data_IF_005898784884
#
_entry.id   IF_005898784884
#
_cell.length_a   1.000
_cell.length_b   1.000
_cell.length_c   1.000
_cell.angle_alpha   90.00
_cell.angle_beta   90.00
_cell.angle_gamma   90.00
#
_symmetry.space_group_name_H-M   'P 1'
#
loop_
_entity.id
_entity.type
_entity.pdbx_description
1 polymer ?
#
# COMPACT_ATOMS: atom_id res chain seq x y z
N UNK A 1 -52.51 20.20 -42.95
CA UNK A 1 -50.88 19.86 -41.93
C UNK A 1 -50.57 21.33 -41.44
N UNK A 2 -50.79 21.56 -40.41
CA UNK A 2 -50.29 22.26 -39.45
C UNK A 2 -48.94 22.58 -38.63
N UNK A 3 -48.08 23.15 -39.14
CA UNK A 3 -46.70 23.62 -38.14
C UNK A 3 -47.20 24.55 -37.48
N UNK A 4 -46.19 23.94 -35.92
CA UNK A 4 -46.94 24.53 -34.54
C UNK A 4 -45.39 25.48 -34.57
N UNK A 5 -44.96 26.89 -34.76
CA UNK A 5 -43.87 27.57 -34.09
C UNK A 5 -43.55 27.25 -32.45
N UNK A 6 -42.95 27.05 -31.81
CA UNK A 6 -42.75 26.84 -30.17
C UNK A 6 -41.49 28.15 -30.35
N UNK A 7 -42.25 29.08 -29.73
CA UNK A 7 -41.37 30.81 -29.32
C UNK A 7 -40.23 30.21 -28.33
N UNK A 8 -39.02 30.61 -28.43
CA UNK A 8 -38.39 31.02 -27.58
C UNK A 8 -38.05 31.97 -26.56
N UNK A 9 -38.66 32.25 -25.52
CA UNK A 9 -38.61 33.11 -24.44
C UNK A 9 -37.98 33.41 -23.90
N UNK A 10 -36.21 34.34 -24.17
CA UNK A 10 -35.26 34.71 -23.71
C UNK A 10 -35.61 35.27 -22.06
N UNK A 11 -35.24 35.04 -21.02
CA UNK A 11 -34.88 35.37 -19.97
C UNK A 11 -33.46 35.36 -19.82
N UNK A 12 -33.30 36.56 -19.61
CA UNK A 12 -31.78 37.38 -19.02
C UNK A 12 -31.45 36.39 -17.89
N UNK A 13 -30.75 36.28 -17.26
CA UNK A 13 -30.15 36.03 -16.11
C UNK A 13 -28.84 37.24 -15.68
N UNK A 14 -28.84 37.50 -14.58
CA UNK A 14 -28.19 38.47 -14.61
C UNK A 14 -27.15 37.70 -13.26
N UNK A 15 -26.17 37.79 -13.69
CA UNK A 15 -24.95 37.10 -13.03
C UNK A 15 -24.16 38.33 -11.97
N UNK A 16 -24.89 37.76 -11.19
CA UNK A 16 -24.40 38.15 -9.78
C UNK A 16 -22.96 37.34 -9.02
N UNK A 17 -22.11 38.49 -9.46
CA UNK A 17 -20.19 38.11 -9.01
C UNK A 17 -20.21 38.13 -7.61
N UNK A 18 -20.50 36.99 -6.76
CA UNK A 18 -20.39 37.22 -5.18
C UNK A 18 -19.03 36.44 -5.31
N UNK A 19 -18.12 37.41 -5.23
CA UNK A 19 -16.64 37.18 -4.18
C UNK A 19 -16.97 36.41 -2.78
N UNK A 20 -16.38 34.90 -3.27
CA UNK A 20 -16.27 34.68 -1.94
C UNK A 20 -15.05 34.85 -1.09
N UNK A 21 -15.12 35.73 -0.08
CA UNK A 21 -14.00 35.83 0.79
C UNK A 21 -13.74 34.57 1.37
N UNK A 22 -12.48 34.13 0.48
CA UNK A 22 -11.68 33.13 1.99
C UNK A 22 -11.94 33.53 3.12
N UNK A 23 -12.38 32.97 4.14
CA UNK A 23 -12.67 33.27 5.63
C UNK A 23 -11.39 32.22 5.86
N UNK A 24 -10.31 32.38 5.86
CA UNK A 24 -9.24 31.20 6.30
C UNK A 24 -9.85 31.27 8.33
N UNK A 25 -10.89 29.51 8.38
CA UNK A 25 -11.12 29.40 9.56
C UNK A 25 -10.13 29.00 10.27
N UNK A 26 -9.37 29.44 11.01
CA UNK A 26 -8.10 28.97 11.38
C UNK A 26 -8.74 27.97 12.59
N UNK A 27 -9.18 26.53 12.68
CA UNK A 27 -9.49 25.53 13.43
C UNK A 27 -9.11 25.33 14.96
N UNK A 28 -10.16 25.69 15.77
CA UNK A 28 -9.50 25.76 17.50
C UNK A 28 -8.84 24.67 17.69
N UNK A 29 -7.34 25.15 18.02
CA UNK A 29 -6.59 24.31 18.68
C UNK A 29 -6.59 24.51 20.20
N UNK A 30 -7.62 23.83 20.56
CA UNK A 30 -8.14 23.21 21.87
C UNK A 30 -8.85 22.40 21.77
N UNK A 31 -8.20 20.53 21.84
CA UNK A 31 -8.28 19.42 22.56
C UNK A 31 -6.52 19.36 22.89
N UNK A 32 -6.20 19.31 23.64
CA UNK A 32 -4.95 18.28 24.02
C UNK A 32 -5.41 16.45 23.79
N UNK A 33 -4.94 16.36 22.87
CA UNK A 33 -5.21 15.41 22.17
C UNK A 33 -4.15 14.46 23.85
N UNK A 34 -4.84 13.32 24.06
CA UNK A 34 -4.27 12.70 25.24
C UNK A 34 -3.52 12.01 24.01
N UNK A 35 -2.04 12.17 24.30
CA UNK A 35 -1.06 11.75 23.51
C UNK A 35 -1.55 9.88 23.58
N UNK A 36 -1.62 9.32 22.12
CA UNK A 36 -2.11 8.31 21.87
C UNK A 36 -0.32 7.65 22.20
N UNK A 37 -0.80 6.95 23.31
CA UNK A 37 0.91 5.87 23.72
C UNK A 37 0.63 4.27 23.50
N UNK A 38 0.65 4.45 21.82
CA UNK A 38 0.94 3.18 21.03
C UNK A 38 2.42 3.23 20.95
N UNK A 39 3.03 1.85 21.18
CA UNK A 39 4.31 1.32 20.72
C UNK A 39 4.59 1.26 19.38
N UNK A 40 5.66 1.77 18.97
CA UNK A 40 6.16 1.98 17.78
C UNK A 40 6.64 0.89 17.61
N UNK A 41 6.82 0.02 16.93
CA UNK A 41 8.14 -0.84 16.63
C UNK A 41 8.84 -0.83 14.99
N UNK A 42 9.52 -0.39 15.23
CA UNK A 42 10.83 0.00 13.87
C UNK A 42 11.72 -1.51 13.87
N UNK A 43 12.03 -1.63 12.39
CA UNK A 43 13.01 -2.48 11.99
C UNK A 43 13.80 -1.20 11.02
N UNK A 44 15.19 -1.81 12.17
CA UNK A 44 16.09 -0.84 11.30
C UNK A 44 17.99 -1.33 11.72
N UNK A 45 18.87 -1.01 10.68
CA UNK A 45 20.41 -1.34 10.56
C UNK A 45 20.48 -0.11 12.19
N UNK A 46 21.47 -1.23 12.93
CA UNK A 46 22.02 -0.35 14.16
C UNK A 46 22.89 0.16 14.09
N UNK A 47 23.62 1.45 14.84
CA UNK A 47 24.59 2.26 14.51
C UNK A 47 25.33 2.09 15.90
N UNK A 48 24.73 1.21 16.59
CA UNK A 48 25.74 0.87 18.04
C UNK A 48 26.89 -0.26 17.60
N UNK A 49 27.77 0.30 18.01
CA UNK A 49 29.19 -0.94 18.08
C UNK A 49 28.41 -2.39 18.77
N UNK A 50 28.05 -2.30 19.69
CA UNK A 50 27.62 -3.16 20.30
C UNK A 50 26.61 -4.23 19.03
N UNK A 51 25.95 -3.69 18.39
CA UNK A 51 25.45 -4.75 17.32
C UNK A 51 25.53 -4.99 15.79
N UNK A 52 26.79 -4.25 15.58
CA UNK A 52 28.18 -4.52 14.81
C UNK A 52 27.31 -4.54 13.28
N UNK A 53 26.47 -3.38 13.19
CA UNK A 53 25.87 -3.24 12.18
C UNK A 53 24.44 -4.11 11.35
N UNK A 54 24.28 -4.79 12.53
CA UNK A 54 23.07 -5.78 12.18
C UNK A 54 21.72 -4.89 12.17
N UNK A 55 20.88 -6.06 11.37
CA UNK A 55 19.36 -5.10 11.80
C UNK A 55 18.84 -5.73 12.82
N UNK A 56 18.18 -4.63 13.91
CA UNK A 56 17.71 -4.70 14.88
C UNK A 56 16.13 -4.55 14.77
N UNK A 57 15.03 -4.76 15.44
CA UNK A 57 13.74 -4.22 16.13
C UNK A 57 14.17 -3.34 17.33
N UNK A 58 13.73 -2.11 17.14
CA UNK A 58 13.56 -1.37 18.11
C UNK A 58 11.90 -0.55 18.36
N UNK A 59 12.04 0.13 19.54
CA UNK A 59 10.75 1.06 19.90
C UNK A 59 11.53 2.42 19.46
N UNK A 60 10.33 3.11 18.90
CA UNK A 60 10.58 4.47 18.52
C UNK A 60 10.30 5.22 19.60
N UNK A 61 11.25 6.09 20.11
CA UNK A 61 11.01 7.21 21.36
C UNK A 61 10.88 8.63 20.84
N UNK A 62 11.23 8.90 19.73
CA UNK A 62 11.08 10.47 19.67
C UNK A 62 10.89 10.05 17.69
N UNK A 63 10.37 10.62 17.26
CA UNK A 63 10.26 11.44 15.15
C UNK A 63 10.27 13.01 15.43
N UNK A 64 10.24 13.02 14.38
CA UNK A 64 10.20 14.40 13.94
C UNK A 64 9.50 14.57 12.48
N UNK A 65 8.00 14.81 12.69
CA UNK A 65 6.71 14.84 11.51
C UNK A 65 6.49 13.54 11.21
N UNK A 66 6.59 12.22 12.00
CA UNK A 66 6.40 11.37 11.71
C UNK A 66 7.69 10.30 11.02
N UNK A 67 8.75 10.81 10.72
CA UNK A 67 10.30 10.44 10.77
C UNK A 67 10.84 10.16 12.20
N UNK A 68 11.20 8.62 12.09
CA UNK A 68 11.99 8.54 13.15
C UNK A 68 13.45 8.86 13.68
N UNK A 69 13.70 9.56 15.14
CA UNK A 69 14.83 10.34 15.25
C UNK A 69 15.52 9.16 16.47
N UNK A 70 14.99 9.21 16.95
CA UNK A 70 15.35 8.25 18.22
C UNK A 70 14.55 7.17 18.53
N UNK A 71 15.53 5.74 18.45
CA UNK A 71 15.03 3.95 18.97
C UNK A 71 15.48 4.09 20.18
N UNK A 72 15.09 2.89 20.52
CA UNK A 72 15.73 2.14 21.90
C UNK A 72 15.49 0.88 21.09
N UNK A 73 17.00 0.31 21.61
CA UNK A 73 16.84 -1.07 20.85
C UNK A 73 16.34 -2.06 21.70
N UNK A 74 15.65 -3.20 20.90
CA UNK A 74 14.92 -4.38 21.74
C UNK A 74 15.99 -5.60 22.00
N UNK A 75 17.30 -6.03 21.70
CA UNK A 75 17.90 -6.49 22.10
C UNK A 75 18.83 -6.85 23.49
N UNK A 76 18.32 -5.87 24.45
CA UNK A 76 18.07 -5.84 25.89
C UNK A 76 17.19 -6.94 26.42
N UNK A 77 16.33 -6.55 25.75
CA UNK A 77 15.02 -7.47 26.49
C UNK A 77 15.18 -8.79 25.93
N UNK A 78 15.54 -9.31 24.84
CA UNK A 78 15.63 -10.15 23.45
C UNK A 78 16.90 -10.14 22.66
N UNK A 79 18.08 -10.91 23.00
CA UNK A 79 18.85 -10.37 22.20
C UNK A 79 18.69 -11.10 20.50
N UNK A 80 18.01 -12.02 20.15
CA UNK A 80 17.42 -12.42 18.38
C UNK A 80 17.26 -11.42 18.41
N UNK A 81 16.29 -10.36 18.59
CA UNK A 81 15.82 -9.29 17.61
C UNK A 81 16.82 -8.18 16.93
N UNK A 82 18.37 -8.41 17.42
CA UNK A 82 19.51 -7.86 16.42
C UNK A 82 20.09 -9.25 15.99
N UNK A 83 19.84 -9.40 14.55
CA UNK A 83 20.70 -10.16 13.85
C UNK A 83 21.14 -10.15 12.70
N UNK A 84 22.26 -11.06 12.54
CA UNK A 84 22.94 -10.69 11.03
C UNK A 84 22.52 -11.87 9.99
N UNK A 85 22.49 -11.06 8.45
CA UNK A 85 21.70 -12.02 7.72
C UNK A 85 20.35 -12.27 7.41
N UNK A 86 20.44 -12.48 6.55
CA UNK A 86 18.08 -12.32 5.96
C UNK A 86 17.58 -14.23 6.65
N UNK A 87 18.41 -15.09 6.49
CA UNK A 87 17.36 -16.16 6.64
C UNK A 87 16.82 -15.92 7.87
N UNK A 88 16.75 -14.92 8.87
CA UNK A 88 16.16 -15.06 10.20
C UNK A 88 15.15 -13.60 9.92
N UNK A 89 14.82 -13.15 9.18
CA UNK A 89 14.18 -11.60 8.98
C UNK A 89 12.39 -12.14 8.79
N UNK A 90 12.44 -13.67 8.37
CA UNK A 90 11.05 -14.37 7.95
C UNK A 90 10.36 -14.79 9.04
N UNK A 91 10.93 -14.76 9.90
CA UNK A 91 10.41 -15.34 11.25
C UNK A 91 9.24 -14.54 11.97
N UNK A 92 7.60 -15.11 11.74
CA UNK A 92 7.14 -14.17 12.57
C UNK A 92 7.07 -13.88 13.68
N UNK A 93 7.80 -14.65 14.42
CA UNK A 93 7.67 -14.82 16.11
C UNK A 93 8.70 -13.88 16.07
N UNK A 94 9.90 -13.77 15.31
CA UNK A 94 10.47 -11.53 15.82
C UNK A 94 9.55 -10.97 16.04
N UNK A 95 8.65 -10.64 14.96
CA UNK A 95 7.61 -9.44 14.98
C UNK A 95 7.05 -9.38 16.50
N UNK A 96 6.25 -10.71 16.83
CA UNK A 96 5.72 -10.57 17.77
C UNK A 96 6.42 -10.71 19.54
N UNK A 97 7.66 -11.20 19.49
CA UNK A 97 8.64 -10.83 20.12
C UNK A 97 9.02 -9.26 20.27
N UNK A 98 9.50 -8.99 19.41
CA UNK A 98 9.16 -7.37 19.71
C UNK A 98 8.12 -6.41 20.06
N UNK A 99 7.14 -6.85 19.80
CA UNK A 99 6.33 -6.01 20.36
C UNK A 99 5.94 -6.57 21.82
N UNK A 100 6.18 -7.79 22.13
CA UNK A 100 6.07 -8.33 23.57
C UNK A 100 7.54 -7.62 24.45
N UNK A 101 8.52 -7.62 23.77
CA UNK A 101 9.43 -6.52 24.31
C UNK A 101 9.65 -5.10 24.41
N UNK A 102 8.68 -4.66 23.83
CA UNK A 102 8.33 -3.22 23.83
C UNK A 102 7.20 -3.06 24.83
N UNK A 103 6.25 -3.93 25.14
CA UNK A 103 5.61 -3.88 25.87
C UNK A 103 6.11 -3.96 27.52
N UNK A 104 6.77 -5.03 27.68
CA UNK A 104 7.90 -5.53 28.97
C UNK A 104 8.48 -4.01 29.09
N UNK A 105 9.10 -3.41 28.01
CA UNK A 105 9.57 -1.53 28.19
C UNK A 105 9.18 -0.79 28.55
N UNK A 106 8.05 -0.95 28.28
CA UNK A 106 7.16 0.36 28.39
C UNK A 106 6.43 0.33 30.00
N UNK A 107 6.03 -0.65 30.61
CA UNK A 107 5.22 -1.32 31.75
C UNK A 107 6.15 -1.22 33.39
N UNK A 108 7.77 -1.78 33.06
CA UNK A 108 8.54 -1.40 33.63
C UNK A 108 9.73 -0.19 34.22
N UNK A 109 8.85 0.91 33.03
CA UNK A 109 9.91 2.16 33.00
C UNK A 109 11.03 1.96 33.17
N UNK A 110 11.98 1.01 33.16
CA UNK A 110 13.48 0.59 32.63
C UNK A 110 13.85 1.33 31.76
N UNK A 111 15.16 2.04 31.82
CA UNK A 111 15.08 2.50 30.87
C UNK A 111 16.49 1.92 30.47
N UNK A 112 16.31 0.00 30.12
CA UNK A 112 16.95 -0.73 29.72
C UNK A 112 16.80 -0.74 28.50
N UNK A 113 18.06 -0.73 27.56
CA UNK A 113 18.39 -0.96 26.09
C UNK A 113 18.81 -0.02 25.89
N UNK A 114 19.68 0.33 24.76
CA UNK A 114 20.95 1.34 24.19
C UNK A 114 19.83 1.96 23.43
N UNK A 115 20.01 3.14 23.02
CA UNK A 115 19.13 4.33 22.43
C UNK A 115 20.47 4.58 21.45
N UNK A 116 19.48 4.46 19.86
CA UNK A 116 20.42 5.21 19.33
C UNK A 116 19.56 6.48 18.35
N UNK A 117 20.41 7.38 17.83
CA UNK A 117 19.99 8.52 17.85
C UNK A 117 20.38 8.46 16.28
N UNK A 118 18.94 8.86 15.56
CA UNK A 118 18.92 8.42 14.38
C UNK A 118 19.11 9.56 12.84
N UNK A 119 18.56 10.92 13.54
CA UNK A 119 18.84 11.80 12.77
C UNK A 119 20.28 12.72 13.43
N UNK A 120 21.09 12.27 14.29
CA UNK A 120 21.71 12.99 14.88
C UNK A 120 23.44 12.69 13.88
N UNK A 121 23.11 11.14 13.58
CA UNK A 121 24.11 10.23 13.15
C UNK A 121 23.81 10.61 11.23
N UNK A 122 22.80 10.41 10.95
CA UNK A 122 22.69 10.63 9.00
C UNK A 122 21.66 11.63 8.67
N UNK A 123 21.98 12.13 7.17
CA UNK A 123 21.10 13.27 6.47
C UNK A 123 20.04 12.78 6.26
N UNK A 124 18.64 13.34 6.33
CA UNK A 124 17.63 12.62 5.92
C UNK A 124 17.56 11.88 4.41
N UNK A 125 18.18 12.21 3.50
CA UNK A 125 18.26 11.50 2.55
C UNK A 125 18.81 9.87 2.79
N UNK A 126 19.84 9.79 4.00
CA UNK A 126 20.69 8.11 3.99
C UNK A 126 19.42 7.26 4.87
N UNK A 127 18.42 8.11 5.35
CA UNK A 127 17.43 6.85 5.79
C UNK A 127 16.94 5.83 5.51
N UNK A 128 16.83 5.71 4.04
CA UNK A 128 16.40 4.42 3.29
C UNK A 128 18.01 3.07 3.61
N UNK A 129 19.13 3.51 4.30
CA UNK A 129 20.13 2.93 4.05
C UNK A 129 19.95 2.35 5.38
N UNK A 130 19.28 2.94 6.70
CA UNK A 130 19.13 2.22 7.54
C UNK A 130 17.89 1.84 8.46
N UNK A 131 16.84 2.54 7.87
CA UNK A 131 15.07 2.42 7.94
C UNK A 131 14.72 1.31 7.05
N UNK A 132 14.54 -0.30 7.96
CA UNK A 132 13.96 -1.06 7.01
C UNK A 132 12.43 -1.25 6.06
N UNK A 133 12.23 -2.13 5.74
CA UNK A 133 10.71 -2.32 5.44
C UNK A 133 10.17 -3.07 7.28
N UNK A 134 9.40 -2.65 7.96
CA UNK A 134 9.01 -3.09 9.06
C UNK A 134 8.64 -4.72 9.28
N UNK A 135 7.85 -5.36 8.18
CA UNK A 135 7.61 -6.31 8.01
C UNK A 135 8.60 -7.20 6.80
N UNK A 136 9.32 -8.56 7.10
CA UNK A 136 9.94 -9.27 5.90
C UNK A 136 9.26 -10.07 5.42
N UNK A 137 9.33 -10.25 3.95
CA UNK A 137 8.68 -10.94 2.94
C UNK A 137 9.60 -11.55 2.10
N UNK A 138 10.58 -12.85 1.88
CA UNK A 138 11.27 -13.12 1.07
C UNK A 138 11.12 -13.65 -0.25
N UNK A 139 11.67 -13.27 -1.57
CA UNK A 139 10.69 -13.97 -3.00
C UNK A 139 10.62 -15.28 -2.47
N UNK A 140 11.86 -16.53 -2.03
CA UNK A 140 11.51 -17.53 -1.82
C UNK A 140 10.18 -18.04 -0.48
N UNK A 141 9.83 -17.29 0.10
CA UNK A 141 8.29 -17.58 0.75
C UNK A 141 7.37 -17.44 -0.16
N UNK A 142 7.53 -16.13 -1.08
CA UNK A 142 6.28 -15.63 -2.02
C UNK A 142 6.07 -16.99 -3.02
N UNK A 143 7.22 -17.08 -4.00
CA UNK A 143 7.49 -18.19 -4.22
C UNK A 143 7.38 -19.66 -3.85
N UNK A 144 7.56 -20.14 -2.92
CA UNK A 144 7.12 -21.18 -2.23
C UNK A 144 5.64 -21.34 -1.41
N UNK A 145 4.47 -20.03 -1.55
CA UNK A 145 3.39 -19.72 -0.91
C UNK A 145 3.25 -20.01 0.48
N UNK A 146 4.77 -19.35 1.27
CA UNK A 146 4.46 -19.47 2.68
C UNK A 146 4.28 -18.18 2.84
N UNK A 147 4.09 -17.01 2.24
CA UNK A 147 3.46 -15.85 2.51
C UNK A 147 2.74 -15.06 1.39
N UNK A 148 2.23 -13.98 1.99
CA UNK A 148 1.51 -13.68 0.59
C UNK A 148 1.19 -11.86 1.14
N UNK A 149 1.18 -11.08 -0.41
CA UNK A 149 0.44 -9.84 -0.28
C UNK A 149 -0.34 -9.92 -0.99
N UNK A 150 -1.76 -9.60 -0.12
CA UNK A 150 -3.14 -9.35 -0.52
C UNK A 150 -3.52 -8.17 -0.79
N UNK A 151 -3.78 -7.53 -2.06
CA UNK A 151 -4.11 -6.03 -2.06
C UNK A 151 -5.57 -6.46 -1.86
N UNK A 152 -6.76 -5.45 -1.81
CA UNK A 152 -7.91 -4.99 -1.88
C UNK A 152 -8.31 -3.94 -2.39
N UNK A 153 -8.27 -3.98 -4.09
CA UNK A 153 -8.68 -2.78 -4.75
C UNK A 153 -9.77 -1.75 -4.30
N UNK A 154 -10.10 -0.75 -4.85
CA UNK A 154 -11.36 0.12 -4.81
C UNK A 154 -12.19 0.25 -3.53
N UNK A 155 -11.45 -0.07 -2.62
CA UNK A 155 -12.37 -0.12 -1.28
C UNK A 155 -12.63 1.70 -0.43
N UNK A 156 -12.47 2.49 -1.44
CA UNK A 156 -13.15 3.74 -1.04
C UNK A 156 -14.32 4.53 -2.13
N UNK A 157 -15.63 4.79 -1.71
CA UNK A 157 -16.54 5.21 -2.32
C UNK A 157 -15.94 6.36 -3.65
N UNK A 158 -15.10 7.31 -3.06
CA UNK A 158 -14.80 8.32 -4.00
C UNK A 158 -13.90 7.57 -4.83
N UNK A 159 -12.68 6.85 -5.21
CA UNK A 159 -11.70 5.85 -5.87
C UNK A 159 -12.76 5.06 -6.69
N UNK A 160 -13.48 4.76 -6.34
CA UNK A 160 -14.70 3.97 -7.20
C UNK A 160 -15.25 4.54 -8.23
N UNK A 161 -15.58 6.02 -7.80
CA UNK A 161 -16.45 6.95 -8.89
C UNK A 161 -15.27 7.38 -9.58
N UNK A 162 -14.07 7.60 -9.68
CA UNK A 162 -12.60 7.79 -10.18
C UNK A 162 -12.38 7.50 -11.34
N UNK A 163 -12.57 5.68 -10.86
CA UNK A 163 -12.27 4.39 -11.78
C UNK A 163 -13.72 3.97 -12.65
N UNK A 164 -14.87 4.64 -12.60
CA UNK A 164 -16.03 4.23 -12.62
C UNK A 164 -16.60 2.61 -12.41
N UNK A 165 -16.27 2.35 -11.43
CA UNK A 165 -16.81 1.30 -10.83
C UNK A 165 -18.15 1.41 -9.65
N UNK A 166 -19.23 0.85 -10.22
CA UNK A 166 -19.71 0.62 -8.94
C UNK A 166 -19.93 0.00 -7.67
N UNK A 167 -20.29 1.54 -6.81
CA UNK A 167 -19.75 1.70 -5.66
C UNK A 167 -20.41 0.03 -4.86
N UNK A 168 -21.67 -0.52 -5.39
CA UNK A 168 -22.01 -1.35 -5.13
C UNK A 168 -21.53 -3.06 -5.25
N UNK A 169 -20.68 -2.91 -6.11
CA UNK A 169 -19.74 -3.87 -6.38
C UNK A 169 -19.04 -5.06 -5.53
N UNK A 170 -18.65 -5.80 -5.89
CA UNK A 170 -17.93 -6.99 -4.92
C UNK A 170 -16.86 -6.29 -5.01
N UNK A 171 -15.43 -6.86 -3.42
CA UNK A 171 -15.09 -6.11 -3.35
C UNK A 171 -12.95 -6.76 -4.24
N UNK A 172 -12.86 -6.07 -4.85
CA UNK A 172 -11.19 -6.52 -5.71
C UNK A 172 -10.59 -7.27 -4.75
N UNK A 173 -9.99 -8.35 -4.89
CA UNK A 173 -9.16 -8.81 -4.25
C UNK A 173 -7.98 -9.20 -5.17
N UNK A 174 -6.58 -8.89 -4.71
CA UNK A 174 -5.47 -9.66 -5.84
C UNK A 174 -4.19 -9.67 -5.31
N UNK A 175 -3.19 -11.21 -4.99
CA UNK A 175 -2.37 -10.98 -5.05
C UNK A 175 -0.93 -10.34 -5.35
N UNK A 176 -0.09 -9.54 -4.69
CA UNK A 176 0.54 -8.49 -5.11
C UNK A 176 2.29 -9.43 -4.42
N UNK A 177 2.54 -10.04 -5.67
CA UNK A 177 3.58 -10.83 -5.24
C UNK A 177 5.37 -10.02 -5.33
N UNK A 178 5.30 -9.12 -4.87
CA UNK A 178 6.90 -8.12 -4.17
C UNK A 178 6.79 -7.79 -3.05
N UNK A 179 8.52 -7.63 -2.76
CA UNK A 179 9.32 -7.87 -1.63
C UNK A 179 9.02 -6.22 -1.00
N UNK A 180 8.68 -6.47 -0.34
CA UNK A 180 8.23 -4.81 0.79
C UNK A 180 9.93 -4.21 0.79
N UNK A 181 9.68 -2.87 0.53
CA UNK A 181 11.15 -1.68 0.39
C UNK A 181 10.69 -0.61 2.14
N UNK A 182 11.78 -0.32 2.67
CA UNK A 182 11.47 0.77 3.45
C UNK A 182 11.05 1.94 2.94
N UNK A 183 10.25 2.34 3.99
CA UNK A 183 9.79 3.98 3.70
C UNK A 183 10.40 4.69 2.77
N UNK A 184 11.60 4.78 2.82
CA UNK A 184 12.73 5.77 2.30
C UNK A 184 13.66 5.60 1.01
N UNK A 185 13.23 4.31 0.78
CA UNK A 185 13.68 3.53 -0.48
C UNK A 185 13.28 4.12 -1.66
N UNK A 186 14.10 4.01 -2.79
CA UNK A 186 13.65 4.85 -3.84
C UNK A 186 12.64 4.15 -4.56
N UNK A 187 11.96 4.46 -5.14
CA UNK A 187 10.77 3.69 -6.42
C UNK A 187 11.25 3.47 -7.77
N UNK A 188 11.32 2.91 -8.66
CA UNK A 188 11.71 2.47 -10.16
C UNK A 188 11.13 3.14 -11.08
N UNK A 189 10.77 3.74 -11.60
CA UNK A 189 10.25 4.30 -12.63
C UNK A 189 10.43 3.23 -14.35
N UNK A 190 11.32 2.04 -14.02
CA UNK A 190 11.65 1.29 -14.74
C UNK A 190 11.68 -0.51 -14.17
N UNK A 191 11.16 -1.34 -15.49
CA UNK A 191 11.07 -2.50 -15.50
C UNK A 191 11.78 -3.61 -16.45
N UNK A 192 12.27 -4.06 -16.02
CA UNK A 192 13.00 -5.94 -16.84
C UNK A 192 12.49 -6.88 -16.04
N UNK A 193 11.76 -7.54 -17.06
CA UNK A 193 11.27 -8.94 -16.99
C UNK A 193 12.31 -9.62 -17.81
N UNK A 194 12.99 -10.74 -17.11
CA UNK A 194 13.87 -11.78 -17.39
C UNK A 194 15.13 -11.17 -18.13
N UNK A 195 15.20 -11.69 -19.27
CA UNK A 195 16.02 -10.93 -20.75
C UNK A 195 15.83 -9.87 -21.44
N UNK A 196 14.62 -9.65 -21.34
CA UNK A 196 13.78 -8.42 -22.03
C UNK A 196 14.54 -7.26 -21.78
N UNK A 197 14.88 -6.50 -22.35
CA UNK A 197 15.28 -4.88 -22.59
C UNK A 197 14.69 -4.75 -21.33
N UNK A 198 14.95 -3.26 -20.50
CA UNK A 198 14.63 -2.62 -19.22
C UNK A 198 13.69 -1.83 -20.29
N UNK A 199 12.39 -1.45 -20.04
CA UNK A 199 11.56 -0.36 -20.55
C UNK A 199 11.17 0.79 -19.28
N UNK A 200 11.05 1.65 -19.83
CA UNK A 200 10.38 2.83 -19.27
C UNK A 200 8.85 2.44 -18.19
N UNK A 201 8.33 2.65 -16.92
CA UNK A 201 6.75 2.70 -16.68
C UNK A 201 6.94 4.32 -17.00
N UNK A 202 5.34 4.64 -17.75
CA UNK A 202 5.46 5.99 -18.00
C UNK A 202 4.17 6.41 -17.37
N UNK A 203 3.19 5.13 -16.91
CA UNK A 203 1.74 5.12 -16.40
C UNK A 203 2.05 4.96 -14.91
N UNK A 204 3.24 5.48 -14.43
CA UNK A 204 3.17 5.18 -12.94
C UNK A 204 2.86 5.78 -11.70
N UNK A 205 1.75 5.26 -10.88
CA UNK A 205 0.82 6.16 -10.00
C UNK A 205 1.28 5.23 -8.44
N UNK A 206 0.35 6.31 -7.70
CA UNK A 206 0.76 6.07 -6.45
C UNK A 206 -0.64 5.85 -5.46
N UNK A 207 -0.57 4.86 -4.29
CA UNK A 207 -1.88 4.60 -3.55
C UNK A 207 -1.75 4.56 -2.39
N UNK A 208 -1.38 5.43 -1.37
CA UNK A 208 -1.07 5.23 0.04
C UNK A 208 -2.63 4.81 0.86
N UNK A 209 -2.20 3.60 1.68
CA UNK A 209 -3.29 2.35 1.93
C UNK A 209 -2.49 2.35 3.48
N UNK A 210 -3.78 1.85 4.41
CA UNK A 210 -3.52 1.22 6.03
C UNK A 210 -3.25 -0.21 5.37
N UNK A 211 -1.76 -0.43 5.53
CA UNK A 211 -1.34 -1.80 5.53
C UNK A 211 -1.28 -2.30 7.06
N UNK A 212 -1.64 -4.14 6.76
CA UNK A 212 -1.37 -4.43 8.32
C UNK A 212 -0.52 -5.48 7.48
N UNK A 213 0.09 -6.46 8.92
CA UNK A 213 0.83 -8.18 9.23
C UNK A 213 0.15 -8.63 9.79
N UNK A 214 0.03 -9.78 9.93
CA UNK A 214 -0.91 -11.37 10.42
C UNK A 214 0.65 -11.72 11.46
N UNK A 215 0.20 -11.41 12.70
CA UNK A 215 1.65 -11.78 13.46
C UNK A 215 1.13 -13.38 13.94
N UNK A 216 0.15 -13.75 13.48
CA UNK A 216 -0.23 -15.50 13.90
C UNK A 216 -0.90 -15.92 12.41
N UNK A 217 -0.18 -17.19 11.72
CA UNK A 217 -1.40 -17.65 10.80
C UNK A 217 -3.48 -17.24 11.21
N UNK A 218 -3.83 -17.18 9.98
CA UNK A 218 -4.90 -17.01 10.01
C UNK A 218 -5.70 -18.25 9.12
N UNK A 219 -6.62 -18.90 9.85
CA UNK A 219 -7.38 -20.03 9.22
C UNK A 219 -8.82 -19.54 9.09
N UNK A 220 -9.02 -19.31 7.19
CA UNK A 220 -9.69 -19.09 7.03
C UNK A 220 -11.35 -19.58 6.84
N UNK A 221 -11.21 -20.99 7.65
CA UNK A 221 -12.34 -22.10 7.48
C UNK A 221 -12.35 -21.65 9.33
N UNK A 222 -11.60 -21.04 9.78
CA UNK A 222 -12.09 -21.25 11.34
C UNK A 222 -11.50 -19.40 12.36
N UNK A 223 -12.31 -18.10 11.57
CA UNK A 223 -11.96 -17.39 12.02
C UNK A 223 -11.52 -16.57 13.56
N UNK A 224 -11.26 -16.09 13.63
CA UNK A 224 -11.37 -15.35 15.24
C UNK A 224 -12.91 -14.88 15.89
N UNK A 225 -13.47 -14.91 16.59
CA UNK A 225 -15.25 -14.87 16.51
C UNK A 225 -15.55 -13.06 16.76
N UNK A 226 -14.62 -12.15 16.78
CA UNK A 226 -15.21 -10.65 16.58
C UNK A 226 -13.69 -10.29 15.87
N UNK A 227 -14.01 -8.60 15.97
CA UNK A 227 -13.04 -8.03 15.70
C UNK A 227 -12.01 -7.73 16.22
N UNK A 228 -12.17 -8.03 17.65
CA UNK A 228 -11.43 -7.48 19.13
C UNK A 228 -10.60 -8.70 18.87
N UNK A 229 -10.99 -9.48 19.04
CA UNK A 229 -10.07 -11.13 18.51
C UNK A 229 -9.26 -10.84 17.61
N UNK A 230 -9.85 -10.71 16.45
CA UNK A 230 -8.83 -10.29 15.62
C UNK A 230 -7.87 -9.58 15.60
N UNK A 231 -8.07 -8.20 15.93
CA UNK A 231 -7.17 -7.03 15.71
C UNK A 231 -6.18 -7.44 16.59
N UNK A 232 -6.21 -8.27 17.42
CA UNK A 232 -5.22 -8.53 18.57
C UNK A 232 -3.63 -8.90 17.84
N UNK A 233 -4.30 -9.99 16.76
CA UNK A 233 -3.20 -10.80 16.10
C UNK A 233 -2.76 -10.45 15.04
N UNK A 234 -3.22 -8.72 14.75
CA UNK A 234 -2.25 -7.88 13.64
C UNK A 234 -1.27 -6.72 14.12
N UNK A 235 -0.80 -6.39 13.26
CA UNK A 235 0.26 -5.09 13.31
C UNK A 235 -0.19 -3.88 12.20
N UNK A 236 -0.53 -3.02 12.35
CA UNK A 236 -0.76 -1.68 11.33
C UNK A 236 0.80 -1.19 10.77
N UNK A 237 0.95 -0.61 9.86
CA UNK A 237 2.04 0.29 9.03
C UNK A 237 1.51 0.90 7.95
N UNK A 238 2.06 2.22 7.38
CA UNK A 238 1.56 3.02 5.99
C UNK A 238 2.20 1.86 5.34
N UNK A 239 1.33 1.96 3.90
CA UNK A 239 2.03 0.87 2.74
C UNK A 239 2.00 2.30 1.80
N UNK A 240 2.36 1.81 0.59
CA UNK A 240 1.87 2.48 -0.93
C UNK A 240 1.93 1.34 -1.94
N UNK A 241 0.78 1.15 -2.23
CA UNK A 241 0.30 0.23 -3.21
C UNK A 241 0.66 0.97 -5.09
N UNK A 242 2.07 1.17 -4.92
CA UNK A 242 2.72 1.72 -6.14
C UNK A 242 1.92 0.72 -7.67
N UNK A 243 1.43 1.46 -8.83
CA UNK A 243 1.20 0.93 -9.33
C UNK A 243 2.28 1.27 -11.06
N UNK A 244 2.20 0.50 -12.26
CA UNK A 244 1.96 0.13 -13.14
C UNK A 244 0.61 0.11 -13.96
N UNK A 245 0.04 1.21 -14.63
CA UNK A 245 -1.24 0.90 -14.85
C UNK A 245 -1.79 0.86 -16.34
N UNK A 246 -0.63 0.85 -17.15
CA UNK A 246 -0.62 0.31 -18.39
C UNK A 246 -1.27 -1.36 -18.71
N UNK A 247 -0.35 -2.15 -17.80
CA UNK A 247 -0.52 -3.95 -17.77
C UNK A 247 -2.45 -3.94 -17.13
N UNK A 248 -2.40 -2.79 -16.05
CA UNK A 248 -4.08 -2.85 -15.61
C UNK A 248 -4.99 -2.28 -16.40
N UNK A 249 -5.22 -1.73 -17.57
CA UNK A 249 -5.96 -1.03 -18.57
C UNK A 249 -5.89 -2.27 -19.52
N UNK A 250 -4.47 -2.36 -19.73
CA UNK A 250 -5.49 -3.70 -20.56
C UNK A 250 -5.28 -4.87 -20.51
N UNK A 251 -5.24 -5.36 -19.50
CA UNK A 251 -5.40 -6.87 -19.02
C UNK A 251 -6.52 -6.84 -17.62
N UNK A 252 -7.61 -7.43 -18.34
CA UNK A 252 -9.04 -8.08 -17.02
C UNK A 252 -8.52 -8.85 -16.35
N UNK A 253 -7.28 -10.04 -16.48
CA UNK A 253 -7.40 -10.99 -16.09
C UNK A 253 -5.94 -10.81 -15.49
N UNK A 254 -5.23 -10.25 -15.56
CA UNK A 254 -3.80 -10.49 -14.78
C UNK A 254 -3.04 -9.04 -14.74
N UNK A 255 -3.88 -7.79 -14.94
CA UNK A 255 -3.15 -6.51 -15.41
C UNK A 255 -2.64 -6.05 -13.90
N UNK A 256 -3.67 -6.36 -13.09
CA UNK A 256 -3.45 -5.80 -11.50
C UNK A 256 -2.31 -6.57 -10.80
N UNK A 257 -2.00 -8.01 -10.49
CA UNK A 257 -0.99 -8.63 -10.16
C UNK A 257 0.40 -8.43 -11.33
N UNK A 258 0.44 -7.96 -12.36
CA UNK A 258 1.22 -7.79 -12.95
C UNK A 258 1.68 -5.98 -13.02
N UNK A 259 0.82 -5.07 -12.96
CA UNK A 259 1.09 -3.94 -13.26
C UNK A 259 1.55 -3.48 -11.45
N UNK A 260 0.97 -4.38 -10.32
CA UNK A 260 1.30 -4.17 -9.44
C UNK A 260 2.85 -4.91 -8.53
N UNK A 261 3.31 -5.61 -9.05
CA UNK A 261 4.01 -6.29 -8.61
C UNK A 261 5.69 -6.07 -9.08
N UNK A 262 5.75 -5.27 -9.48
CA UNK A 262 7.18 -4.84 -9.94
C UNK A 262 8.23 -4.38 -8.62
N UNK A 263 9.77 -4.93 -8.80
CA UNK A 263 10.46 -4.50 -7.72
C UNK A 263 10.32 -2.43 -7.10
N UNK A 264 10.54 -2.89 -5.93
CA UNK A 264 10.28 -1.52 -5.44
C UNK A 264 8.52 -0.99 -4.87
N UNK A 265 7.76 -1.72 -5.67
CA UNK A 265 6.51 -1.13 -5.94
C UNK A 265 5.60 -1.26 -4.50
N UNK A 266 5.90 -1.47 -3.47
CA UNK A 266 5.69 -1.97 -1.90
C UNK A 266 6.38 -1.20 -1.22
N UNK A 267 6.76 0.15 -1.20
CA UNK A 267 7.07 0.88 0.01
C UNK A 267 6.41 0.45 1.68
N UNK A 268 6.71 0.12 2.44
CA UNK A 268 6.31 0.18 4.01
C UNK A 268 7.08 0.78 5.09
N UNK A 269 6.29 0.92 5.92
CA UNK A 269 7.15 1.24 7.44
C UNK A 269 6.65 3.12 7.25
N UNK A 270 7.06 3.91 8.35
CA UNK A 270 8.30 3.28 8.97
C UNK A 270 8.16 2.42 10.00
N UNK A 271 7.54 2.70 10.90
CA UNK A 271 7.15 1.57 11.77
C UNK A 271 5.69 0.96 11.88
N UNK A 272 5.97 -0.13 12.89
CA UNK A 272 4.12 -0.89 13.37
C UNK A 272 3.95 -0.45 14.51
N UNK A 273 2.31 -0.57 14.68
CA UNK A 273 1.52 -0.78 15.95
C UNK A 273 0.52 -1.87 15.81
N UNK A 274 0.26 -2.42 16.79
CA UNK A 274 0.06 -3.31 17.32
C UNK A 274 -1.66 -2.47 17.28
N UNK A 275 -2.29 -3.93 16.75
CA UNK A 275 -3.83 -3.24 16.39
C UNK A 275 -4.69 -3.18 17.26
N UNK A 276 -4.50 -4.11 18.54
CA UNK A 276 -5.30 -4.00 19.26
C UNK A 276 -5.22 -2.08 20.28
N UNK A 277 -4.11 -1.81 19.87
CA UNK A 277 -3.80 -0.25 20.69
C UNK A 277 -4.13 0.77 18.96
N UNK A 278 -4.18 0.58 18.20
CA UNK A 278 -4.53 1.78 16.80
C UNK A 278 -6.03 1.79 16.84
N UNK A 279 -6.55 0.63 17.27
CA UNK A 279 -8.23 0.43 16.63
C UNK A 279 -8.58 1.29 15.41
N UNK A 280 -8.36 1.07 14.50
CA UNK A 280 -8.93 1.65 13.37
C UNK A 280 -10.15 1.80 12.97
N UNK A 281 -10.70 2.61 12.85
CA UNK A 281 -12.27 2.88 12.89
C UNK A 281 -12.27 2.88 11.42
N UNK A 282 -13.17 2.04 10.60
CA UNK A 282 -13.79 1.99 9.21
C UNK A 282 -15.33 2.58 9.51
N UNK A 283 -16.00 2.19 8.23
CA UNK A 283 -17.55 2.54 8.41
C UNK A 283 -18.54 1.45 9.06
N UNK A 284 -17.51 0.50 9.67
CA UNK A 284 -18.84 -0.50 10.49
C UNK A 284 -17.60 -1.22 11.56
N UNK A 285 -16.95 -0.58 11.54
CA UNK A 285 -15.57 -1.42 12.30
C UNK A 285 -14.54 -0.54 13.10
N UNK A 286 -13.98 -0.41 14.60
CA UNK A 286 -13.12 0.38 15.25
C UNK A 286 -13.70 1.34 15.70
N UNK A 287 -12.40 2.24 16.71
CA UNK A 287 -12.49 3.16 17.51
C UNK A 287 -12.47 4.73 16.79
N UNK A 288 -11.16 4.80 16.05
CA UNK A 288 -10.18 6.24 15.56
C UNK A 288 -9.94 6.04 14.60
N UNK A 289 -10.99 7.13 13.71
CA UNK A 289 -10.58 7.57 12.42
C UNK A 289 -9.30 8.32 12.24
N UNK A 290 -8.47 7.19 11.37
CA UNK A 290 -7.24 7.72 11.38
C UNK A 290 -7.28 8.59 9.64
N UNK A 291 -6.19 9.53 9.74
CA UNK A 291 -6.25 10.59 8.26
C UNK A 291 -5.05 9.43 7.79
N UNK A 292 -5.66 9.50 6.88
CA UNK A 292 -4.33 9.12 5.48
C UNK A 292 -4.23 10.18 4.62
N UNK A 293 -3.10 10.36 4.14
CA UNK A 293 -3.06 11.03 2.66
C UNK A 293 -1.14 10.90 2.78
N UNK A 294 -1.28 11.80 0.94
CA UNK A 294 -0.25 11.22 0.45
C UNK A 294 -0.08 12.92 -0.30
N UNK A 295 1.04 13.04 -0.64
CA UNK A 295 1.66 14.31 -1.35
C UNK A 295 2.36 14.29 -2.60
N UNK A 296 2.90 15.03 -3.45
CA UNK A 296 4.10 14.79 -4.31
C UNK A 296 4.45 16.19 -4.85
N UNK A 297 5.53 16.01 -4.61
CA UNK A 297 6.72 16.97 -5.11
C UNK A 297 7.25 16.70 -6.15
N UNK A 298 6.66 17.44 -7.48
CA UNK A 298 7.16 17.39 -8.59
C UNK A 298 8.52 17.83 -8.80
N UNK A 299 9.50 17.40 -9.82
CA UNK A 299 10.75 17.62 -9.74
C UNK A 299 10.78 18.69 -10.62
N UNK A 300 10.05 19.27 -11.50
CA UNK A 300 9.84 20.27 -12.81
C UNK A 300 9.59 21.12 -11.83
N UNK A 301 9.21 21.42 -11.10
CA UNK A 301 8.26 22.29 -10.34
C UNK A 301 9.33 23.20 -9.27
N UNK A 302 8.34 24.11 -8.25
CA UNK A 302 9.54 25.29 -7.52
C UNK A 302 9.29 23.68 -5.99
N UNK A 303 10.41 24.05 -5.42
CA UNK A 303 10.42 23.07 -4.18
C UNK A 303 8.98 23.16 -3.28
N UNK A 304 8.75 24.43 -3.34
CA UNK A 304 7.56 24.96 -2.47
C UNK A 304 6.36 24.44 -3.21
N UNK A 305 6.24 23.69 -4.20
CA UNK A 305 5.13 23.54 -4.82
C UNK A 305 4.78 21.68 -4.51
N UNK A 306 4.09 21.75 -3.68
CA UNK A 306 3.29 20.53 -3.19
C UNK A 306 2.16 20.29 -3.38
N UNK A 307 2.17 19.25 -4.33
CA UNK A 307 0.50 18.78 -4.39
C UNK A 307 0.05 17.72 -3.81
N UNK A 308 -0.81 18.18 -3.10
CA UNK A 308 -2.07 17.29 -2.09
C UNK A 308 -2.53 16.42 -3.32
N UNK A 309 -2.22 15.11 -3.20
CA UNK A 309 -3.29 14.29 -4.13
C UNK A 309 -4.31 13.54 -3.37
N UNK A 310 -4.38 12.78 -2.21
CA UNK A 310 -4.80 12.07 -1.43
C UNK A 310 -4.50 12.00 0.11
N UNK A 311 -6.10 12.18 0.47
CA UNK A 311 -6.15 12.74 1.92
C UNK A 311 -7.57 12.14 2.23
N UNK A 312 -8.10 11.33 3.23
CA UNK A 312 -9.26 10.69 3.48
C UNK A 312 -8.99 10.19 4.95
N UNK A 313 -10.16 9.86 6.01
CA UNK A 313 -10.44 9.28 7.04
C UNK A 313 -10.21 7.70 6.49
N UNK A 314 -9.83 6.35 7.51
CA UNK A 314 -10.18 5.55 7.32
C UNK A 314 -11.16 5.02 7.82
N UNK A 315 -11.97 5.86 8.35
CA UNK A 315 -13.78 6.03 8.21
C UNK A 315 -14.62 5.78 6.95
N UNK A 316 -13.90 6.09 6.25
CA UNK A 316 -14.30 6.42 4.62
C UNK A 316 -14.09 4.92 4.18
N UNK A 317 -13.30 3.85 4.32
CA UNK A 317 -13.22 3.03 4.12
C UNK A 317 -14.61 1.88 3.79
N UNK A 318 -14.84 1.61 2.88
CA UNK A 318 -16.23 0.29 2.31
C UNK A 318 -15.84 -0.89 3.61
N UNK A 319 -15.12 -1.49 3.33
CA UNK A 319 -14.60 -2.25 3.96
C UNK A 319 -13.31 -2.58 4.90
N UNK A 320 -13.74 -2.61 6.28
CA UNK A 320 -12.25 -2.44 7.14
C UNK A 320 -11.54 -3.97 6.93
N UNK A 321 -10.43 -4.36 7.63
CA UNK A 321 -9.34 -4.94 7.67
C UNK A 321 -10.38 -6.23 8.31
N UNK A 322 -10.97 -6.30 9.46
CA UNK A 322 -12.08 -7.71 9.54
C UNK A 322 -12.90 -8.07 8.44
N UNK A 323 -13.77 -7.47 8.03
CA UNK A 323 -14.61 -7.86 6.69
C UNK A 323 -14.17 -7.90 5.67
N UNK A 324 -12.70 -7.20 4.90
CA UNK A 324 -12.13 -7.85 4.03
C UNK A 324 -11.43 -9.34 4.45
N UNK A 325 -11.35 -10.00 5.83
CA UNK A 325 -10.97 -11.75 5.99
C UNK A 325 -11.85 -11.91 5.98
N UNK A 326 -12.85 -11.79 6.50
CA UNK A 326 -14.09 -12.54 6.58
C UNK A 326 -14.75 -12.58 4.78
N UNK A 327 -14.54 -11.70 4.04
CA UNK A 327 -14.75 -11.71 2.60
C UNK A 327 -14.04 -12.70 1.95
N UNK A 328 -12.84 -12.84 2.28
CA UNK A 328 -12.23 -14.01 2.19
C UNK A 328 -12.66 -15.86 2.18
N UNK A 329 -12.79 -15.47 3.85
CA UNK A 329 -13.26 -17.09 4.72
C UNK A 329 -14.98 -17.16 3.66
N UNK A 330 -15.22 -16.12 3.49
CA UNK A 330 -17.11 -16.52 2.59
C UNK A 330 -16.86 -16.83 1.17
N UNK A 331 -15.90 -16.18 0.23
CA UNK A 331 -15.60 -16.55 -0.77
C UNK A 331 -14.41 -17.90 -0.75
N UNK A 332 -14.21 -18.37 0.38
CA UNK A 332 -13.35 -19.92 0.08
C UNK A 332 -14.24 -20.76 0.24
N UNK A 333 -15.26 -20.46 1.67
CA UNK A 333 -16.77 -21.22 1.84
C UNK A 333 -17.04 -21.50 0.33
N UNK A 334 -17.81 -20.78 -0.54
CA UNK A 334 -18.57 -20.86 -1.69
C UNK A 334 -17.38 -21.77 -2.72
N UNK A 335 -16.37 -21.82 -1.74
CA UNK A 335 -15.48 -22.87 -3.03
C UNK A 335 -14.97 -22.25 -3.93
N UNK A 336 -14.90 -20.46 -4.08
CA UNK A 336 -14.11 -19.57 -4.51
C UNK A 336 -12.50 -19.43 -4.37
N UNK A 337 -11.54 -19.93 -5.09
CA UNK A 337 -10.17 -19.70 -4.58
C UNK A 337 -9.91 -18.24 -6.01
N UNK A 338 -9.33 -17.51 -5.31
CA UNK A 338 -8.32 -16.07 -5.37
C UNK A 338 -7.52 -16.65 -6.62
N UNK A 339 -7.15 -16.59 -6.90
CA UNK A 339 -5.51 -17.39 -8.42
C UNK A 339 -4.96 -16.12 -9.12
N UNK A 340 -4.47 -15.44 -9.56
CA UNK A 340 -4.10 -14.15 -10.29
C UNK A 340 -2.87 -14.71 -11.20
N UNK A 341 -2.40 -14.66 -12.55
CA UNK A 341 -1.14 -14.77 -12.76
C UNK A 341 -0.05 -14.11 -12.84
N UNK A 342 0.79 -14.03 -12.15
CA UNK A 342 2.19 -12.79 -12.44
C UNK A 342 2.42 -12.61 -13.95
N UNK A 343 3.47 -11.50 -13.83
CA UNK A 343 4.22 -10.95 -14.87
C UNK A 343 4.59 -12.32 -15.68
N UNK A 344 5.06 -13.51 -15.18
CA UNK A 344 5.99 -14.67 -15.70
C UNK A 344 4.70 -15.71 -16.24
N UNK A 345 3.59 -15.65 -16.11
CA UNK A 345 2.37 -16.90 -15.77
C UNK A 345 2.56 -17.73 -14.52
N UNK A 346 3.12 -17.29 -13.43
CA UNK A 346 2.69 -18.03 -12.13
C UNK A 346 1.67 -17.96 -11.61
N UNK A 347 1.08 -19.14 -11.08
CA UNK A 347 -0.20 -18.58 -10.06
C UNK A 347 -0.14 -18.17 -8.75
N UNK A 348 -0.70 -17.15 -8.55
CA UNK A 348 -0.44 -16.22 -7.18
C UNK A 348 -1.88 -16.94 -6.78
N UNK A 349 -2.11 -17.25 -5.19
CA UNK A 349 -3.14 -17.68 -4.52
C UNK A 349 -3.20 -16.46 -3.38
N UNK A 350 -4.11 -16.36 -2.81
CA UNK A 350 -3.92 -15.38 -1.50
C UNK A 350 -4.08 -16.57 0.23
N UNK A 351 -3.90 -17.82 0.14
CA UNK A 351 -3.97 -18.18 0.92
C UNK A 351 -3.47 -19.54 0.59
N UNK A 352 -3.02 -20.20 1.32
CA UNK A 352 -2.29 -21.81 0.86
C UNK A 352 -3.48 -22.97 0.78
N UNK A 353 -3.24 -24.16 0.92
CA UNK A 353 -4.02 -25.57 0.33
C UNK A 353 -5.02 -25.79 1.14
N UNK A 354 -4.68 -25.36 2.61
CA UNK A 354 -5.30 -25.67 4.05
C UNK A 354 -6.30 -24.14 4.44
N UNK A 355 -6.38 -23.14 3.19
CA UNK A 355 -7.18 -22.10 3.54
C UNK A 355 -6.55 -21.39 4.22
N UNK A 356 -5.12 -21.41 4.73
CA UNK A 356 -4.51 -20.53 5.59
C UNK A 356 -3.37 -19.34 5.25
N UNK A 357 -3.62 -18.22 5.95
CA UNK A 357 -3.15 -17.30 5.30
C UNK A 357 -1.68 -17.51 6.72
N UNK A 358 -0.21 -17.55 6.04
CA UNK A 358 0.88 -17.73 7.13
C UNK A 358 0.92 -16.53 7.80
N UNK A 359 1.12 -16.32 8.97
CA UNK A 359 1.82 -15.50 9.65
C UNK A 359 2.72 -14.56 9.19
N UNK A 360 2.85 -13.22 9.18
CA UNK A 360 3.70 -12.50 8.30
C UNK A 360 3.27 -12.49 7.13
N UNK A 361 2.03 -12.81 6.69
CA UNK A 361 1.84 -11.82 4.92
C UNK A 361 0.97 -10.77 5.74
N UNK A 362 1.10 -10.04 4.64
CA UNK A 362 0.11 -8.76 4.82
C UNK A 362 -1.08 -8.25 3.94
N UNK A 363 -1.29 -7.78 4.33
CA UNK A 363 -2.82 -6.73 3.68
C UNK A 363 -2.84 -5.66 3.69
N UNK A 364 -3.02 -4.94 2.07
CA UNK A 364 -3.32 -3.76 1.90
C UNK A 364 -4.41 -3.17 1.70
N UNK A 365 -5.14 -2.51 2.16
CA UNK A 365 -6.46 -2.30 2.54
C UNK A 365 -7.33 -1.31 1.46
N UNK A 366 -6.78 -1.07 0.77
CA UNK A 366 -7.02 -0.14 -0.74
C UNK A 366 -6.38 1.71 -0.28
N UNK A 367 -6.89 2.47 -1.12
CA UNK A 367 -6.38 3.59 -1.11
C UNK A 367 -7.72 4.73 -1.27
N UNK A 368 -7.07 5.63 -0.70
CA UNK A 368 -9.05 6.68 -1.13
C UNK A 368 -8.62 7.11 -2.63
N UNK A 369 -9.45 8.61 -2.62
CA UNK A 369 -9.35 8.99 -4.42
C UNK A 369 -8.08 10.01 -4.03
N UNK A 370 -7.86 10.21 -5.53
CA UNK A 370 -6.65 10.50 -5.57
C UNK A 370 -5.66 10.61 -6.27
N UNK A 371 -5.51 8.99 -6.67
CA UNK A 371 -4.83 8.49 -7.69
C UNK A 371 -4.46 9.13 -9.58
N UNK A 372 -3.96 9.35 -9.55
CA UNK A 372 -3.42 9.99 -10.97
C UNK A 372 -4.45 9.14 -12.49
N UNK A 373 -4.97 7.70 -12.04
CA UNK A 373 -5.64 7.00 -13.01
C UNK A 373 -7.23 7.99 -12.79
N UNK A 374 -7.99 8.10 -14.55
CA UNK A 374 -9.10 8.49 -14.01
C UNK A 374 -10.09 7.93 -15.41
N UNK A 375 -11.03 7.42 -15.10
CA UNK A 375 -12.08 6.95 -15.74
C UNK A 375 -12.13 8.12 -17.34
N UNK A 376 -11.84 7.88 -17.99
CA UNK A 376 -12.41 8.46 -19.80
C UNK A 376 -13.86 8.92 -19.46
N UNK A 377 -13.83 10.17 -19.83
CA UNK A 377 -15.55 10.79 -19.66
C UNK A 377 -16.53 10.33 -20.95
N UNK A 378 -17.59 10.37 -21.14
CA UNK A 378 -18.59 8.96 -21.94
C UNK A 378 -18.37 10.19 -23.48
N UNK A 379 -18.02 11.25 -24.05
CA UNK A 379 -17.21 11.89 -25.06
C UNK A 379 -16.10 11.37 -25.08
N UNK A 380 -15.06 11.34 -24.28
CA UNK A 380 -13.72 10.38 -24.72
C UNK A 380 -13.86 8.94 -25.20
N UNK A 381 -14.77 8.49 -24.28
CA UNK A 381 -14.84 7.11 -24.63
C UNK A 381 -15.99 6.71 -25.52
N UNK A 382 -16.54 7.47 -25.95
CA UNK A 382 -17.08 7.33 -27.75
C UNK A 382 -15.98 7.66 -28.76
N UNK A 383 -14.88 8.79 -28.83
CA UNK A 383 -14.14 9.01 -29.11
C UNK A 383 -12.77 8.40 -30.03
N UNK A 384 -12.63 7.45 -28.67
CA UNK A 384 -11.83 6.57 -28.21
C UNK A 384 -12.01 4.83 -28.63
N UNK A 385 -13.74 4.53 -28.63
CA UNK A 385 -13.91 3.71 -29.10
C UNK A 385 -14.12 3.78 -30.75
N UNK A 386 -14.13 4.94 -31.72
CA UNK A 386 -14.23 5.20 -32.66
C UNK A 386 -12.88 5.06 -33.60
N UNK A 387 -12.08 5.68 -33.10
CA UNK A 387 -10.75 5.50 -33.12
C UNK A 387 -10.25 4.24 -33.75
N UNK A 388 -10.45 3.20 -32.12
CA UNK A 388 -10.03 1.79 -31.75
C UNK A 388 -11.15 0.98 -32.82
N UNK A 389 -11.97 1.50 -33.83
CA UNK A 389 -12.26 0.92 -35.10
C UNK A 389 -13.81 -0.25 -34.36
N UNK A 390 -14.36 0.89 -33.18
CA UNK A 390 -15.33 0.10 -32.50
C UNK A 390 -14.44 -1.40 -31.87
N UNK A 391 -13.40 -1.82 -31.66
CA UNK A 391 -12.79 -2.54 -30.32
C UNK A 391 -12.35 -2.02 -29.43
N UNK A 392 -13.06 -2.60 -28.50
CA UNK A 392 -12.43 -1.85 -26.62
C UNK A 392 -10.97 -2.30 -26.70
N UNK A 393 -10.40 -3.51 -26.76
CA UNK A 393 -9.67 -3.24 -27.03
C UNK A 393 -8.27 -2.39 -27.82
N UNK A 394 -9.09 -2.11 -29.03
CA UNK A 394 -7.54 -1.11 -29.50
C UNK A 394 -8.26 0.21 -28.48
N UNK A 395 -9.62 0.30 -28.80
CA UNK A 395 -9.60 1.98 -27.82
C UNK A 395 -9.14 2.16 -26.61
N UNK A 396 -8.64 0.55 -25.59
CA UNK A 396 -7.74 1.07 -24.11
C UNK A 396 -6.52 1.37 -24.84
N UNK A 397 -5.82 0.49 -25.57
CA UNK A 397 -4.55 1.07 -26.28
C UNK A 397 -4.77 2.28 -26.49
N UNK A 398 -5.01 2.89 -27.48
CA UNK A 398 -5.23 4.15 -27.98
C UNK A 398 -5.26 5.04 -26.34
N UNK A 399 -5.93 4.75 -25.30
CA UNK A 399 -6.36 5.36 -24.78
C UNK A 399 -4.87 5.53 -23.67
N UNK A 400 -4.51 4.12 -23.76
CA UNK A 400 -2.92 4.42 -22.93
C UNK A 400 -1.62 5.38 -23.41
N UNK A 401 -1.67 4.89 -24.76
CA UNK A 401 -0.83 5.90 -25.60
C UNK A 401 -0.94 7.14 -25.64
N UNK A 402 -2.25 7.82 -25.50
CA UNK A 402 -2.50 9.53 -25.60
C UNK A 402 -2.26 9.68 -24.19
N UNK A 403 -2.32 8.84 -22.84
CA UNK A 403 -2.11 8.72 -21.82
C UNK A 403 -0.33 9.25 -21.63
N UNK A 404 0.55 8.22 -21.95
CA UNK A 404 1.66 8.11 -22.28
C UNK A 404 2.33 9.62 -22.93
N UNK A 405 1.63 10.03 -24.08
CA UNK A 405 2.02 11.36 -25.04
C UNK A 405 1.80 12.79 -24.13
N UNK A 406 0.91 12.58 -23.59
CA UNK A 406 0.31 13.37 -22.38
C UNK A 406 0.75 13.48 -20.67
N UNK A 407 2.11 12.65 -20.78
CA UNK A 407 2.59 12.51 -19.41
C UNK A 407 2.46 13.45 -18.34
N UNK A 408 3.45 14.88 -19.15
CA UNK A 408 3.30 16.13 -18.52
C UNK A 408 2.10 17.17 -17.84
N UNK A 409 0.87 16.50 -18.28
CA UNK A 409 -0.57 16.89 -18.14
C UNK A 409 -1.34 16.13 -17.12
N UNK A 410 -0.43 14.93 -16.97
CA UNK A 410 -1.47 14.10 -16.27
C UNK A 410 -0.54 14.34 -14.57
N UNK A 411 -1.26 13.41 -13.89
CA UNK A 411 -0.48 13.13 -12.28
C UNK A 411 -0.41 11.90 -12.21
N UNK A 412 0.36 11.22 -13.37
CA UNK A 412 1.93 10.26 -12.90
C UNK A 412 2.67 10.53 -12.94
N UNK A 413 3.59 10.26 -11.53
CA UNK A 413 4.77 10.06 -11.26
C UNK A 413 5.66 10.06 -12.32
N UNK A 414 6.91 10.78 -12.36
CA UNK A 414 8.05 11.26 -13.57
C UNK A 414 9.47 10.90 -12.75
N UNK A 415 10.35 10.66 -13.22
CA UNK A 415 11.80 10.40 -12.60
C UNK A 415 12.23 11.91 -11.90
N UNK A 416 12.69 11.41 -10.28
CA UNK A 416 12.99 12.71 -10.15
C UNK A 416 11.90 13.23 -9.01
N UNK A 417 10.63 12.74 -9.76
CA UNK A 417 9.39 13.47 -8.40
C UNK A 417 9.69 12.74 -6.90
N UNK A 418 9.34 13.32 -5.95
CA UNK A 418 9.47 12.95 -4.13
C UNK A 418 7.94 12.80 -3.92
N UNK A 419 7.86 11.56 -3.19
CA UNK A 419 6.28 11.14 -2.91
C UNK A 419 6.39 11.14 -1.45
N UNK A 420 5.71 12.18 -0.50
CA UNK A 420 5.42 11.48 0.59
C UNK A 420 4.01 10.87 1.65
N UNK A 421 3.74 9.82 2.28
CA UNK A 421 2.78 9.44 2.26
C UNK A 421 2.51 9.33 3.92
N UNK A 422 1.36 9.04 4.64
CA UNK A 422 1.15 8.90 5.71
C UNK A 422 -0.19 8.45 6.49
N UNK A 423 0.41 7.80 7.60
CA UNK A 423 -1.04 7.12 8.26
C UNK A 423 -0.91 8.13 9.71
N UNK A 424 -1.82 8.62 10.00
CA UNK A 424 -1.59 8.70 11.33
C UNK A 424 -1.67 7.98 12.42
N UNK A 425 -0.53 8.16 13.30
CA UNK A 425 0.17 7.35 14.52
C UNK A 425 0.91 6.65 13.88
N UNK A 426 1.14 6.10 12.52
CA UNK A 426 2.36 4.96 11.53
C UNK A 426 3.21 5.27 10.74
N UNK A 427 3.22 7.08 11.05
CA UNK A 427 4.79 7.78 10.82
C UNK A 427 4.85 8.50 9.18
N UNK A 428 5.74 8.54 8.70
CA UNK A 428 5.59 9.00 7.32
C UNK A 428 6.85 8.57 6.11
N UNK A 429 6.42 8.04 5.21
CA UNK A 429 7.24 7.37 4.32
C UNK A 429 7.60 8.97 3.43
N UNK A 430 8.85 8.52 2.67
CA UNK A 430 9.33 9.88 2.05
C UNK A 430 10.36 8.93 0.77
N UNK A 431 10.02 8.92 -0.19
CA UNK A 431 10.49 7.96 -1.14
C UNK A 431 10.73 8.94 -2.62
N UNK A 432 11.62 8.38 -3.48
CA UNK A 432 11.71 9.46 -4.53
C UNK A 432 11.91 8.65 -5.95
N UNK A 433 10.94 8.77 -6.70
CA UNK A 433 11.35 8.29 -8.85
C UNK A 433 12.69 7.90 -9.03
N UNK A 434 12.84 6.98 -9.16
CA UNK A 434 14.30 6.91 -10.05
C UNK A 434 13.79 6.37 -11.38
N UNK A 435 14.83 6.74 -12.60
CA UNK A 435 14.07 6.39 -13.90
C UNK A 435 15.08 5.12 -14.50
N UNK A 436 15.49 4.27 -13.04
CA UNK A 436 16.66 3.04 -13.51
C UNK A 436 15.09 2.17 -13.53
N UNK A 437 15.68 0.69 -14.26
CA UNK A 437 15.04 -0.30 -14.26
C UNK A 437 15.88 -1.22 -12.85
N UNK A 438 15.29 -2.27 -12.03
CA UNK A 438 15.49 -2.92 -11.15
C UNK A 438 15.09 -4.51 -12.19
N UNK A 439 15.55 -5.59 -12.70
CA UNK A 439 15.50 -6.92 -12.40
C UNK A 439 14.48 -7.76 -12.15
N UNK A 440 13.75 -8.44 -12.38
CA UNK A 440 12.44 -8.69 -11.45
C UNK A 440 13.12 -10.42 -11.49
N UNK A 441 13.04 -10.53 -9.55
CA UNK A 441 13.79 -11.76 -9.35
C UNK A 441 13.10 -13.29 -10.11
N UNK A 442 12.07 -13.09 -10.38
CA UNK A 442 11.35 -14.02 -10.42
C UNK A 442 11.31 -14.75 -11.58
N UNK A 443 11.53 -16.09 -12.45
CA UNK A 443 11.99 -16.79 -13.03
C UNK A 443 10.65 -17.37 -13.89
N UNK A 444 10.77 -17.47 -15.35
CA UNK A 444 9.73 -17.96 -16.27
C UNK A 444 9.40 -19.24 -15.68
N UNK A 445 8.44 -19.92 -14.62
CA UNK A 445 8.08 -21.04 -14.39
C UNK A 445 7.33 -21.77 -15.19
N UNK A 446 6.10 -21.06 -16.23
CA UNK A 446 5.38 -21.21 -17.32
C UNK A 446 4.60 -22.75 -16.91
N UNK A 447 4.60 -23.45 -15.77
CA UNK A 447 3.66 -25.26 -15.49
C UNK A 447 2.60 -24.69 -13.93
N UNK A 448 1.65 -23.82 -14.47
CA UNK A 448 0.63 -23.89 -13.34
C UNK A 448 -0.38 -23.09 -14.05
N UNK A 449 -1.94 -23.76 -14.18
CA UNK A 449 -2.71 -22.70 -14.46
C UNK A 449 -3.77 -22.46 -13.89
N UNK A 450 -4.17 -21.36 -13.19
CA UNK A 450 -4.79 -20.61 -12.37
C UNK A 450 -6.51 -21.26 -12.89
N UNK A 451 -6.75 -22.38 -12.72
CA UNK A 451 -8.35 -22.71 -12.98
C UNK A 451 -9.00 -22.45 -11.65
N UNK A 452 -10.22 -22.10 -12.19
CA UNK A 452 -11.61 -21.93 -11.10
C UNK A 452 -11.59 -23.01 -10.75
N UNK A 453 -11.40 -22.96 -9.48
CA UNK A 453 -11.67 -23.97 -8.71
C UNK A 453 -10.41 -24.93 -8.41
N UNK A 454 -9.20 -24.65 -9.12
CA UNK A 454 -7.93 -25.82 -8.57
C UNK A 454 -6.93 -25.15 -7.28
N UNK A 455 -6.94 -26.38 -6.49
CA UNK A 455 -6.35 -25.51 -5.04
C UNK A 455 -5.47 -25.84 -5.64
N UNK A 456 -4.35 -24.80 -4.67
CA UNK A 456 -3.09 -24.71 -4.19
C UNK A 456 -2.36 -25.92 -4.38
N UNK A 457 -1.54 -26.31 -4.89
CA UNK A 457 -1.08 -27.85 -4.89
C UNK A 457 0.24 -27.55 -3.09
N UNK A 458 0.23 -28.70 -2.51
CA UNK A 458 1.21 -28.41 -1.49
C UNK A 458 2.64 -28.71 -2.57
N UNK A 459 3.29 -28.16 -2.02
CA UNK A 459 5.32 -27.99 -2.40
C UNK A 459 5.52 -29.26 -1.76
N UNK A 460 5.70 -30.02 -2.68
CA UNK A 460 6.14 -31.41 -2.52
C UNK A 460 7.45 -30.90 -1.97
N UNK A 461 8.04 -31.21 -0.82
CA UNK A 461 9.75 -31.08 -0.21
C UNK A 461 10.19 -32.13 -1.55
N UNK A 462 11.08 -32.20 -2.33
CA UNK A 462 12.30 -32.32 -2.88
C UNK A 462 13.26 -31.60 -2.52
#
# INVERSE_FOLDING_TARGET
MRMRAILFSATACVVLLGMKLASSVAAPQTQQEEAFNALRVIRYISSLPAHGGQTCYGLVLADDNGIPTKVRALSDHYPPLCYAGESRFTQPRLMQWAFEAAEAAAVHGEEKGAIDELSELLPQDRLAEVVLPPVAISIAELDKLQRVVIGAGINYAEHRDEVGVDPAGELLLFPKPVVPTGPYAPVRAGVQIGDIPARPVLLLDYEVELGLVLLEDLDLHQLPSSYDAFIDKVAFFVANDVSDREPIILDDETGYTRGKSHPTYLPTGPWMVRGSQLRPRTMKEGDHSLQIGLEVYEATASPDNVQSRQLAGTDAMLRGPWAIVRYMSEMLARGRIICMRDAYGNPRYLHDADGVIPAGSLIITGTPGGTAIREPGLWQKAELFLRGGFSLEAARQIFVEDAEHDIGATAYLEGGDRVESWVEYLGRQRWSVVADAEREPYGISGAGACEPGSRPHPVSDK
#
